data_IF_666319648780
#
_entry.id   IF_666319648780
#
_cell.length_a   1.000
_cell.length_b   1.000
_cell.length_c   1.000
_cell.angle_alpha   90.00
_cell.angle_beta   90.00
_cell.angle_gamma   90.00
#
_symmetry.space_group_name_H-M   'P 1'
#
loop_
_entity.id
_entity.type
_entity.pdbx_description
1 polymer ?
#
# COMPACT_ATOMS: atom_id res chain seq x y z
N UNK A 1 -47.61 47.28 11.50
CA UNK A 1 -46.74 45.87 11.80
C UNK A 1 -46.64 45.50 10.67
N UNK A 2 -45.13 45.61 10.72
CA UNK A 2 -43.43 44.71 10.37
C UNK A 2 -44.14 43.48 10.22
N UNK A 3 -44.05 42.71 9.47
CA UNK A 3 -43.21 41.35 9.32
C UNK A 3 -42.13 41.44 7.89
N UNK A 4 -41.22 41.75 7.62
CA UNK A 4 -40.16 41.86 6.45
C UNK A 4 -39.73 40.27 6.14
N UNK A 5 -40.06 39.70 5.15
CA UNK A 5 -40.45 38.28 4.88
C UNK A 5 -38.73 38.06 4.31
N UNK A 6 -37.90 37.67 5.89
CA UNK A 6 -36.70 36.93 5.38
C UNK A 6 -36.36 35.68 4.61
N UNK A 7 -36.61 35.72 3.80
CA UNK A 7 -35.95 34.24 2.90
C UNK A 7 -34.52 33.94 3.83
N UNK A 8 -34.19 32.82 4.52
CA UNK A 8 -33.11 32.32 4.47
C UNK A 8 -32.09 31.66 3.39
N UNK A 9 -31.45 32.28 2.54
CA UNK A 9 -30.79 31.38 1.21
C UNK A 9 -29.90 30.79 1.96
N UNK A 10 -30.53 29.05 1.89
CA UNK A 10 -29.96 28.49 2.35
C UNK A 10 -28.88 28.00 1.13
N UNK A 11 -27.74 28.90 1.28
CA UNK A 11 -26.45 28.56 0.50
C UNK A 11 -25.83 27.25 0.59
N UNK A 12 -26.31 26.39 -0.50
CA UNK A 12 -25.86 25.12 -0.06
C UNK A 12 -24.18 25.11 -0.12
N UNK A 13 -23.84 24.62 1.22
CA UNK A 13 -22.61 24.07 1.64
C UNK A 13 -22.16 22.82 1.02
N UNK A 14 -21.99 22.89 -0.42
CA UNK A 14 -21.33 21.33 -1.03
C UNK A 14 -19.99 21.47 -1.33
N UNK A 15 -19.28 21.11 -0.05
CA UNK A 15 -18.43 20.85 -0.17
C UNK A 15 -17.78 19.77 -1.35
N UNK A 16 -16.76 20.58 -2.28
CA UNK A 16 -16.12 19.63 -2.94
C UNK A 16 -15.01 18.64 -2.31
N UNK A 17 -15.09 17.20 -2.57
CA UNK A 17 -14.43 16.56 -2.17
C UNK A 17 -13.19 16.72 -3.60
N UNK A 18 -11.74 16.83 -3.38
CA UNK A 18 -10.73 16.84 -3.81
C UNK A 18 -10.21 15.14 -4.16
N UNK A 19 -9.75 15.56 -5.45
CA UNK A 19 -9.61 14.19 -5.83
C UNK A 19 -8.47 13.63 -4.91
N UNK A 20 -8.44 12.08 -4.90
CA UNK A 20 -7.55 11.21 -4.06
C UNK A 20 -6.08 11.39 -4.40
N UNK A 21 -5.38 11.88 -3.99
CA UNK A 21 -3.69 11.99 -4.59
C UNK A 21 -3.30 10.64 -4.88
N UNK A 22 -3.52 9.34 -4.10
CA UNK A 22 -3.33 8.21 -4.34
C UNK A 22 -4.66 7.49 -4.56
N UNK A 23 -4.10 6.25 -5.71
CA UNK A 23 -5.23 4.54 -5.38
C UNK A 23 -4.31 3.66 -4.74
N UNK A 24 -5.80 3.55 -3.59
CA UNK A 24 -5.27 2.49 -2.78
C UNK A 24 -5.89 0.90 -3.21
N UNK A 25 -6.69 0.74 -4.21
CA UNK A 25 -6.45 -0.39 -5.11
C UNK A 25 -7.75 -1.33 -3.92
N UNK A 26 -8.41 -1.06 -2.96
CA UNK A 26 -9.31 -1.92 -1.98
C UNK A 26 -8.00 -1.71 -0.52
N UNK A 27 -6.97 -1.51 -0.72
CA UNK A 27 -6.08 -1.70 0.44
C UNK A 27 -6.80 -2.14 1.73
N UNK A 28 -7.64 -1.34 2.12
CA UNK A 28 -7.86 -1.41 3.31
C UNK A 28 -9.25 -2.38 3.61
N UNK A 29 -10.08 -2.62 2.56
CA UNK A 29 -10.80 -3.11 2.99
C UNK A 29 -10.03 -4.67 3.30
N UNK A 30 -9.47 -5.01 2.15
CA UNK A 30 -8.81 -6.20 1.89
C UNK A 30 -7.99 -6.83 3.37
N UNK A 31 -7.35 -5.50 3.83
CA UNK A 31 -6.65 -5.47 4.89
C UNK A 31 -7.03 -6.35 5.86
N UNK A 32 -8.90 -4.91 6.36
CA UNK A 32 -9.70 -5.36 7.42
C UNK A 32 -10.22 -6.64 7.27
N UNK A 33 -10.35 -7.84 6.02
CA UNK A 33 -10.89 -8.67 6.39
C UNK A 33 -9.93 -10.03 5.97
N UNK A 34 -8.40 -9.55 6.00
CA UNK A 34 -7.51 -10.79 6.04
C UNK A 34 -7.00 -10.41 7.82
N UNK A 35 -7.55 -9.21 8.24
CA UNK A 35 -7.03 -9.58 10.12
C UNK A 35 -8.22 -9.64 10.64
N UNK A 36 -9.41 -9.60 10.05
CA UNK A 36 -10.97 -10.93 10.58
C UNK A 36 -10.74 -12.15 10.56
N UNK A 37 -10.35 -12.53 9.15
CA UNK A 37 -9.98 -14.23 8.40
C UNK A 37 -8.71 -14.02 7.67
N UNK A 38 -7.58 -15.02 8.57
CA UNK A 38 -6.21 -15.14 7.87
C UNK A 38 -6.20 -15.34 6.33
N UNK A 39 -7.38 -16.65 6.23
CA UNK A 39 -7.23 -17.21 4.72
C UNK A 39 -7.70 -15.89 3.67
N UNK A 40 -7.91 -14.62 4.55
CA UNK A 40 -8.15 -13.56 3.01
C UNK A 40 -7.07 -13.06 2.99
N UNK A 41 -5.84 -13.14 3.45
CA UNK A 41 -4.40 -12.66 3.49
C UNK A 41 -4.19 -12.84 1.90
N UNK A 42 -4.14 -14.05 1.33
CA UNK A 42 -3.74 -14.11 -0.29
C UNK A 42 -4.59 -13.88 -0.72
N UNK A 43 -6.10 -13.49 -0.72
CA UNK A 43 -6.76 -12.43 -1.58
C UNK A 43 -6.43 -11.06 -1.68
N UNK A 44 -5.80 -10.63 -0.39
CA UNK A 44 -4.97 -9.30 -0.43
C UNK A 44 -3.90 -8.62 -1.00
N UNK A 45 -3.29 -10.20 -0.94
CA UNK A 45 -1.93 -10.30 -1.90
C UNK A 45 -2.09 -10.10 -2.94
N UNK A 46 -3.43 -11.12 -3.92
CA UNK A 46 -3.64 -10.97 -5.31
C UNK A 46 -4.39 -9.63 -5.82
N UNK A 47 -4.81 -8.73 -4.80
CA UNK A 47 -5.78 -7.60 -5.51
C UNK A 47 -4.46 -6.64 -5.15
N UNK A 48 -3.29 -6.58 -4.16
CA UNK A 48 -2.22 -5.87 -4.52
C UNK A 48 -1.76 -6.11 -5.46
N UNK A 49 -1.10 -6.81 -5.72
CA UNK A 49 -0.60 -6.95 -7.37
C UNK A 49 -1.31 -6.65 -8.53
N UNK A 50 -2.29 -7.24 -8.62
CA UNK A 50 -3.12 -6.39 -9.67
C UNK A 50 -3.31 -5.26 -9.78
N UNK A 51 -3.11 -4.49 -8.76
CA UNK A 51 -3.35 -3.07 -8.31
C UNK A 51 -1.78 -2.58 -8.69
N UNK A 52 -0.78 -3.10 -8.28
CA UNK A 52 0.62 -2.32 -8.55
C UNK A 52 0.60 -2.51 -10.04
N UNK A 53 0.31 -3.37 -10.36
CA UNK A 53 0.70 -3.91 -11.92
C UNK A 53 -0.11 -2.63 -13.01
N UNK A 54 -1.44 -2.50 -12.01
CA UNK A 54 -2.04 -1.72 -13.20
C UNK A 54 -2.03 -0.25 -12.88
N UNK A 55 -0.95 0.32 -11.23
CA UNK A 55 -0.68 1.71 -11.27
C UNK A 55 1.03 2.07 -12.44
N UNK A 56 1.54 0.86 -12.48
CA UNK A 56 3.11 0.79 -12.81
C UNK A 56 2.63 0.83 -15.02
N UNK A 57 1.53 0.18 -14.83
CA UNK A 57 1.02 0.08 -16.60
C UNK A 57 0.69 1.20 -17.13
N UNK A 58 -0.06 2.15 -16.06
CA UNK A 58 -0.59 3.31 -16.64
C UNK A 58 0.41 5.12 -16.20
N UNK A 59 1.57 4.37 -15.78
CA UNK A 59 2.67 5.60 -15.47
C UNK A 59 2.02 6.38 -13.95
N UNK A 60 1.55 6.10 -13.08
CA UNK A 60 0.53 6.38 -12.13
C UNK A 60 1.65 5.94 -10.98
N UNK A 61 1.81 6.74 -9.77
CA UNK A 61 2.69 6.46 -8.53
C UNK A 61 1.62 5.35 -7.92
N UNK A 62 2.31 3.86 -7.80
CA UNK A 62 1.82 3.43 -6.59
C UNK A 62 1.84 4.41 -5.12
N UNK A 63 0.55 4.20 -4.42
CA UNK A 63 0.16 4.72 -3.22
C UNK A 63 1.27 4.59 -2.35
N UNK A 64 1.76 5.26 -1.49
CA UNK A 64 3.20 5.02 -0.19
C UNK A 64 2.72 3.72 0.44
N UNK A 65 3.62 3.00 0.86
CA UNK A 65 3.65 2.12 1.44
C UNK A 65 2.98 0.56 0.99
N UNK A 66 2.38 0.74 -0.63
CA UNK A 66 1.60 -0.75 -0.82
C UNK A 66 3.03 -1.43 -1.47
N UNK A 67 3.59 -1.12 -2.13
CA UNK A 67 4.78 -2.35 -2.39
C UNK A 67 5.50 -2.85 -1.19
N UNK A 68 5.63 -2.04 0.07
CA UNK A 68 5.99 -2.57 1.31
C UNK A 68 5.36 -3.77 1.78
N UNK A 69 4.16 -3.69 1.94
CA UNK A 69 2.98 -4.19 2.26
C UNK A 69 2.89 -5.23 1.40
N UNK A 70 2.85 -5.36 -0.60
CA UNK A 70 3.10 -6.69 -1.01
C UNK A 70 4.39 -7.53 -0.59
N UNK A 71 5.53 -6.54 -0.47
CA UNK A 71 6.56 -7.37 -0.07
C UNK A 71 6.34 -8.02 1.13
N UNK A 72 5.76 -7.61 2.41
CA UNK A 72 5.41 -8.60 3.52
C UNK A 72 4.67 -9.39 3.24
N UNK A 73 3.93 -9.56 2.63
CA UNK A 73 2.94 -10.55 2.48
C UNK A 73 3.69 -11.69 1.65
N UNK A 74 4.30 -11.52 0.31
CA UNK A 74 5.55 -12.28 0.04
C UNK A 74 6.28 -12.84 1.24
N UNK A 75 6.90 -12.20 1.73
CA UNK A 75 7.76 -12.79 2.53
C UNK A 75 7.07 -13.59 3.97
N UNK A 76 5.99 -13.01 4.18
CA UNK A 76 4.98 -14.17 5.25
C UNK A 76 4.71 -15.63 4.08
N UNK A 77 4.75 -15.32 2.75
CA UNK A 77 4.56 -16.41 2.12
C UNK A 77 6.13 -17.13 1.51
N UNK A 78 7.02 -16.78 2.33
CA UNK A 78 8.32 -17.27 2.46
C UNK A 78 8.93 -16.87 0.85
N UNK A 79 8.38 -15.83 0.18
CA UNK A 79 9.40 -15.48 -1.39
C UNK A 79 9.98 -14.14 -0.76
N UNK A 80 11.00 -14.13 0.23
CA UNK A 80 12.23 -13.67 0.42
C UNK A 80 12.68 -12.72 -0.97
N UNK A 81 12.98 -13.10 -1.84
CA UNK A 81 13.28 -12.53 -3.45
C UNK A 81 12.63 -11.24 -3.77
N UNK A 82 11.24 -12.06 -3.87
CA UNK A 82 9.66 -10.90 -4.54
C UNK A 82 9.79 -10.09 -3.23
N UNK A 83 9.72 -10.18 -1.51
CA UNK A 83 10.00 -9.36 -0.75
C UNK A 83 11.04 -7.91 -1.08
N UNK A 84 12.42 -8.60 -1.31
CA UNK A 84 13.69 -7.83 -1.43
C UNK A 84 13.31 -6.91 -2.46
N UNK A 85 12.78 -7.59 -3.52
CA UNK A 85 12.20 -6.57 -4.61
C UNK A 85 11.37 -5.53 -4.90
N UNK A 86 10.15 -5.87 -4.12
CA UNK A 86 9.40 -4.91 -3.23
C UNK A 86 9.57 -3.97 -2.90
N UNK A 87 10.32 -4.07 -1.42
CA UNK A 87 10.94 -3.23 -0.50
C UNK A 87 12.11 -2.56 -1.66
N UNK A 88 12.77 -2.98 -2.41
CA UNK A 88 13.83 -1.95 -2.93
C UNK A 88 12.93 -1.08 -3.97
N UNK A 89 12.25 -1.55 -4.58
CA UNK A 89 10.70 -0.43 -5.28
C UNK A 89 9.93 0.53 -4.00
N UNK A 90 9.81 0.22 -3.44
CA UNK A 90 9.32 0.75 -1.92
C UNK A 90 10.56 2.30 -1.72
N UNK A 91 11.68 2.06 -1.52
CA UNK A 91 12.94 2.29 -1.37
C UNK A 91 12.77 3.83 -1.84
N UNK A 92 12.95 3.58 -3.71
CA UNK A 92 13.63 4.27 -4.55
C UNK A 92 12.12 4.69 -5.15
N UNK A 93 10.84 4.28 -4.55
CA UNK A 93 9.79 5.29 -4.89
C UNK A 93 9.18 6.58 -4.35
N UNK A 94 9.88 6.35 -2.41
CA UNK A 94 8.99 7.18 -1.38
C UNK A 94 10.46 7.54 -0.47
N UNK A 95 11.20 8.51 -0.89
CA UNK A 95 11.61 8.86 -0.24
C UNK A 95 11.75 9.05 1.58
N UNK A 96 10.73 8.88 1.79
CA UNK A 96 10.02 8.55 3.71
C UNK A 96 10.58 7.39 4.05
N UNK A 97 10.46 6.30 3.15
CA UNK A 97 10.37 4.99 3.72
C UNK A 97 12.16 3.93 3.14
N UNK A 98 13.15 5.36 2.82
CA UNK A 98 14.03 4.43 2.29
C UNK A 98 14.96 4.51 3.67
N UNK A 99 14.94 4.65 4.65
CA UNK A 99 16.36 3.83 5.37
C UNK A 99 15.39 2.99 6.19
N UNK A 100 14.14 2.90 6.51
CA UNK A 100 13.01 1.74 7.10
C UNK A 100 13.35 0.17 5.90
N UNK A 101 13.36 0.61 4.07
CA UNK A 101 13.23 -0.70 3.68
C UNK A 101 14.33 -0.54 3.38
N UNK A 102 15.91 -0.18 3.52
CA UNK A 102 17.05 -0.36 3.50
C UNK A 102 17.69 -1.29 4.43
N UNK A 103 17.12 -0.95 5.39
CA UNK A 103 17.56 -1.96 6.72
C UNK A 103 16.44 -3.36 6.62
N UNK A 104 15.56 -3.38 5.83
CA UNK A 104 14.39 -4.96 6.10
C UNK A 104 15.25 -5.57 4.87
N UNK A 105 15.50 -4.86 3.61
CA UNK A 105 16.24 -5.24 2.50
C UNK A 105 17.41 -6.31 3.07
N UNK A 106 18.35 -5.67 3.76
CA UNK A 106 19.96 -5.94 4.40
C UNK A 106 19.50 -7.33 5.37
N UNK A 107 18.72 -6.94 5.88
CA UNK A 107 18.73 -8.30 7.13
C UNK A 107 18.00 -9.07 5.97
N UNK A 108 17.13 -9.39 4.92
CA UNK A 108 16.83 -10.38 4.74
C UNK A 108 18.11 -11.06 3.63
N UNK A 109 18.53 -10.44 2.87
CA UNK A 109 19.82 -10.94 2.48
C UNK A 109 20.90 -11.42 3.29
N UNK A 110 20.80 -11.17 4.37
CA UNK A 110 21.81 -11.58 5.61
C UNK A 110 21.83 -12.73 5.55
N UNK A 111 20.01 -13.20 6.18
CA UNK A 111 19.26 -14.14 6.57
C UNK A 111 19.62 -15.30 5.04
N UNK A 112 19.37 -15.20 4.01
CA UNK A 112 19.59 -15.47 2.66
C UNK A 112 20.89 -16.22 2.62
N UNK A 113 21.60 -15.56 3.13
CA UNK A 113 23.46 -15.82 3.39
C UNK A 113 23.73 -16.70 4.16
N UNK A 114 23.57 -16.58 5.40
CA UNK A 114 23.38 -17.58 6.34
C UNK A 114 22.72 -18.86 6.10
N UNK A 115 21.58 -19.00 5.47
CA UNK A 115 20.97 -19.93 5.16
C UNK A 115 21.75 -20.78 4.04
N UNK A 116 22.09 -20.19 2.47
CA UNK A 116 23.20 -20.87 1.84
C UNK A 116 23.92 -21.53 2.57
N UNK A 117 24.75 -20.78 3.31
CA UNK A 117 25.83 -21.28 3.86
C UNK A 117 26.04 -22.28 4.88
N UNK A 118 24.88 -22.46 5.37
CA UNK A 118 24.80 -23.72 6.54
C UNK A 118 23.58 -25.03 5.45
N UNK A 119 23.49 -24.59 4.32
CA UNK A 119 23.39 -25.90 3.30
C UNK A 119 24.20 -26.42 2.65
N UNK A 120 25.26 -25.73 2.54
CA UNK A 120 26.51 -26.42 1.76
C UNK A 120 27.80 -27.26 3.20
#
# INVERSE_FOLDING_TARGET
>A
MRLLLIVPALVALGGCVPPTLYQWGGYEQGLYSGYKDPAKMEALRLNLEAHVAAMEKSGQKVAPGLYAELGTLYLQAGSSDKAIALYSRERDTWPESKGLMTAMIQNLERRQQAKMEAEK
#
